data_IF_013770538575
#
_entry.id   IF_013770538575
#
_cell.length_a   1.000
_cell.length_b   1.000
_cell.length_c   1.000
_cell.angle_alpha   90.00
_cell.angle_beta   90.00
_cell.angle_gamma   90.00
#
_symmetry.space_group_name_H-M   'P 1'
#
loop_
_entity.id
_entity.type
_entity.pdbx_description
1 polymer ?
#
# COMPACT_ATOMS: atom_id res chain seq x y z
N UNK A 1 -35.16 -20.01 30.49
CA UNK A 1 -35.07 -19.96 29.07
C UNK A 1 -34.33 -17.98 29.30
N UNK A 2 -33.27 -17.69 29.65
CA UNK A 2 -32.94 -16.56 29.88
C UNK A 2 -32.11 -15.62 28.18
N UNK A 3 -33.02 -14.64 27.39
CA UNK A 3 -32.77 -14.10 26.54
C UNK A 3 -31.43 -13.08 26.04
N UNK A 4 -30.76 -13.50 25.46
CA UNK A 4 -29.27 -12.72 25.35
C UNK A 4 -29.66 -11.75 24.44
N UNK A 5 -29.66 -10.46 25.01
CA UNK A 5 -30.16 -9.45 24.29
C UNK A 5 -28.38 -8.57 23.26
N UNK A 6 -28.45 -8.98 22.51
CA UNK A 6 -27.89 -8.44 21.82
C UNK A 6 -27.99 -6.56 21.78
N UNK A 7 -26.79 -5.60 22.02
CA UNK A 7 -26.75 -4.21 22.01
C UNK A 7 -26.96 -4.03 20.92
N UNK A 8 -28.19 -3.31 20.62
CA UNK A 8 -28.25 -2.55 19.02
C UNK A 8 -27.67 -0.98 18.91
N UNK A 9 -26.68 -1.74 17.63
CA UNK A 9 -25.79 -0.21 17.50
C UNK A 9 -26.60 0.82 17.18
N UNK A 10 -26.48 2.00 17.76
CA UNK A 10 -27.33 3.24 17.26
C UNK A 10 -27.71 3.58 15.97
N UNK A 11 -28.72 3.57 15.42
CA UNK A 11 -29.22 4.27 14.17
C UNK A 11 -27.95 5.13 13.46
N UNK A 12 -27.14 5.64 12.20
CA UNK A 12 -26.88 6.65 12.16
C UNK A 12 -27.51 7.67 11.78
N UNK A 13 -27.74 8.46 12.41
CA UNK A 13 -28.23 10.06 12.21
C UNK A 13 -28.69 10.45 11.23
N UNK A 14 -29.57 10.74 10.27
CA UNK A 14 -29.38 11.56 8.87
C UNK A 14 -28.79 12.46 8.86
N UNK A 15 -27.49 12.18 8.13
CA UNK A 15 -26.17 13.28 7.27
C UNK A 15 -26.46 13.04 6.18
N UNK A 16 -26.91 14.14 5.85
CA UNK A 16 -27.30 14.38 4.21
C UNK A 16 -26.58 13.70 3.37
N UNK A 17 -27.03 12.61 2.66
CA UNK A 17 -26.88 11.85 1.66
C UNK A 17 -25.82 11.92 0.90
N UNK A 18 -25.52 13.14 0.60
CA UNK A 18 -24.20 13.59 -0.16
C UNK A 18 -22.88 13.55 -0.22
N UNK A 19 -22.58 13.58 1.17
CA UNK A 19 -21.46 13.75 1.23
C UNK A 19 -20.07 12.37 1.66
N UNK A 20 -20.62 11.38 1.45
CA UNK A 20 -20.04 10.75 1.64
C UNK A 20 -19.57 9.21 0.06
N UNK A 21 -20.68 9.99 -0.94
CA UNK A 21 -21.08 9.80 -2.06
C UNK A 21 -19.95 10.48 -3.63
N UNK A 22 -18.67 11.74 -2.20
CA UNK A 22 -17.82 12.38 -3.56
C UNK A 22 -16.67 11.26 -3.58
N UNK A 23 -16.20 10.20 -2.98
CA UNK A 23 -15.72 9.15 -3.26
C UNK A 23 -16.09 7.77 -3.63
N UNK A 24 -16.69 7.20 -4.39
CA UNK A 24 -16.55 6.35 -5.37
C UNK A 24 -16.12 4.81 -4.97
N UNK A 25 -15.12 5.22 -4.22
CA UNK A 25 -14.32 3.86 -3.11
C UNK A 25 -14.47 3.51 -2.30
N UNK A 26 -15.24 4.91 -1.72
CA UNK A 26 -15.44 4.70 -0.21
C UNK A 26 -16.80 5.49 0.52
N UNK A 27 -17.50 5.65 -0.50
CA UNK A 27 -18.73 5.25 0.40
C UNK A 27 -19.80 4.57 1.03
N UNK A 28 -19.05 4.46 2.68
CA UNK A 28 -20.24 3.59 2.82
C UNK A 28 -19.15 3.30 4.16
N UNK A 29 -17.83 2.94 4.37
CA UNK A 29 -16.98 2.56 5.17
C UNK A 29 -17.11 4.20 6.07
N UNK A 30 -17.41 4.02 7.47
CA UNK A 30 -16.86 4.92 8.13
C UNK A 30 -15.81 5.12 8.26
N UNK A 31 -15.48 6.67 8.21
CA UNK A 31 -14.13 7.22 8.48
C UNK A 31 -13.28 6.34 9.79
N UNK A 32 -13.96 6.52 10.98
CA UNK A 32 -13.45 6.20 11.94
C UNK A 32 -12.72 4.64 11.69
N UNK A 33 -13.09 3.73 10.61
CA UNK A 33 -12.82 2.62 10.47
C UNK A 33 -11.44 2.34 8.94
N UNK A 34 -11.69 3.80 8.52
CA UNK A 34 -11.28 3.19 7.39
C UNK A 34 -9.44 3.50 7.23
N UNK A 35 -8.77 2.56 6.67
CA UNK A 35 -7.54 2.34 6.84
C UNK A 35 -6.92 3.35 5.61
N UNK A 36 -6.29 4.42 5.96
CA UNK A 36 -5.61 5.33 4.69
C UNK A 36 -4.28 5.43 5.51
N UNK A 37 -3.69 4.37 5.64
CA UNK A 37 -2.19 4.26 6.17
C UNK A 37 -0.92 4.21 5.16
N UNK A 38 -0.31 5.29 5.05
CA UNK A 38 0.71 5.17 4.54
C UNK A 38 2.30 4.14 4.54
N UNK A 39 2.40 3.49 3.94
CA UNK A 39 3.47 2.68 4.53
C UNK A 39 4.80 2.92 5.32
N UNK A 40 4.65 2.43 6.26
CA UNK A 40 5.91 2.93 7.66
C UNK A 40 7.33 2.58 6.61
N UNK A 41 7.83 3.24 6.81
CA UNK A 41 9.34 3.26 5.97
C UNK A 41 10.06 2.84 7.33
N UNK A 42 10.98 1.79 6.97
CA UNK A 42 12.20 1.73 7.79
C UNK A 42 12.53 2.48 9.39
N UNK A 43 11.75 2.68 10.16
CA UNK A 43 12.69 3.21 11.21
C UNK A 43 11.68 4.43 11.58
N UNK A 44 10.39 4.65 10.80
CA UNK A 44 9.28 5.67 10.63
C UNK A 44 7.90 5.12 11.36
N UNK A 45 7.09 5.90 11.90
CA UNK A 45 6.02 5.90 13.08
C UNK A 45 4.47 5.88 11.48
N UNK A 46 5.13 7.33 10.94
CA UNK A 46 3.77 7.94 10.34
C UNK A 46 3.49 7.72 8.83
N UNK A 47 4.56 6.76 8.50
CA UNK A 47 4.36 6.16 6.94
C UNK A 47 4.37 7.55 5.59
N UNK A 48 4.12 8.77 6.23
CA UNK A 48 4.22 9.73 4.86
C UNK A 48 5.66 10.25 4.98
N UNK A 49 6.96 10.10 4.16
CA UNK A 49 7.69 10.48 4.14
C UNK A 49 8.07 11.20 2.58
N UNK A 50 8.32 11.98 2.20
CA UNK A 50 9.12 12.77 1.43
C UNK A 50 10.69 12.38 1.19
N UNK A 51 10.43 11.35 0.82
CA UNK A 51 12.00 10.82 0.76
C UNK A 51 12.98 11.11 -0.51
N UNK A 52 13.69 12.16 -0.98
CA UNK A 52 14.84 11.65 -1.74
C UNK A 52 15.48 10.78 -1.49
N UNK A 53 15.68 9.81 -2.03
CA UNK A 53 16.34 8.58 -1.47
C UNK A 53 17.77 8.53 -1.97
N UNK A 54 18.53 9.08 -1.26
CA UNK A 54 20.46 8.44 -1.77
C UNK A 54 20.69 7.80 -1.39
N UNK A 55 20.66 6.00 -1.79
CA UNK A 55 22.04 5.25 -1.55
C UNK A 55 21.98 4.06 -1.11
N UNK A 56 20.46 3.47 -0.58
CA UNK A 56 20.44 1.72 0.26
C UNK A 56 19.12 1.62 -0.13
N UNK A 57 19.12 0.12 0.01
CA UNK A 57 17.57 -0.68 -0.10
C UNK A 57 16.60 -0.06 0.93
N UNK A 58 15.62 0.18 0.23
CA UNK A 58 13.92 1.28 1.14
C UNK A 58 13.45 -0.38 1.15
N UNK A 59 12.46 0.06 2.41
CA UNK A 59 11.55 -1.08 2.78
C UNK A 59 10.62 -0.40 3.28
N UNK A 60 9.35 0.11 2.68
CA UNK A 60 7.85 0.24 2.98
C UNK A 60 7.38 -0.95 3.89
N UNK A 61 6.42 -1.00 4.62
CA UNK A 61 5.65 -1.76 5.14
C UNK A 61 4.32 -0.99 5.99
N UNK A 62 3.41 -2.45 6.11
CA UNK A 62 2.17 -1.97 7.23
C UNK A 62 1.69 -3.36 8.36
N UNK A 63 1.47 -3.10 9.33
CA UNK A 63 1.59 -3.92 10.20
C UNK A 63 0.64 -3.34 11.37
N UNK A 64 -0.27 -4.26 11.28
CA UNK A 64 -1.91 -4.13 12.45
C UNK A 64 -0.90 -3.98 14.05
N UNK A 65 -1.70 -3.24 14.98
CA UNK A 65 -1.77 -3.28 15.81
C UNK A 65 -2.32 -4.40 16.61
N UNK A 66 -1.84 -5.76 18.08
CA UNK A 66 -2.03 -7.05 18.20
C UNK A 66 -3.52 -6.86 18.20
N UNK A 67 -4.15 -5.92 18.89
CA UNK A 67 -5.99 -5.92 18.82
C UNK A 67 -6.52 -5.39 17.52
N UNK A 68 -5.99 -5.60 16.29
CA UNK A 68 -6.62 -4.87 14.82
C UNK A 68 -6.26 -5.79 13.92
N UNK A 69 -7.33 -6.32 12.68
CA UNK A 69 -7.01 -6.26 11.92
C UNK A 69 -7.30 -5.90 10.63
N UNK A 70 -6.20 -5.49 9.49
CA UNK A 70 -6.47 -4.93 8.76
C UNK A 70 -6.85 -5.41 7.11
N UNK A 71 -7.76 -4.99 6.43
CA UNK A 71 -8.62 -5.45 5.34
C UNK A 71 -8.01 -4.36 4.06
N UNK A 72 -7.07 -4.92 3.57
CA UNK A 72 -6.61 -4.09 2.60
C UNK A 72 -6.72 -4.34 1.38
N UNK A 73 -7.68 -3.59 0.36
CA UNK A 73 -8.33 -3.10 -0.66
C UNK A 73 -7.37 -2.52 -1.54
N UNK A 74 -6.33 -1.65 -1.24
CA UNK A 74 -5.36 -1.04 -2.44
C UNK A 74 -3.97 -0.85 -2.07
N UNK A 75 -3.46 -1.12 -2.79
CA UNK A 75 -1.98 -0.46 -2.99
C UNK A 75 -1.59 0.90 -3.83
N UNK A 76 -1.54 1.79 -3.11
CA UNK A 76 -1.11 3.07 -4.34
C UNK A 76 0.50 3.11 -4.37
N UNK A 77 0.97 3.36 -5.26
CA UNK A 77 2.27 4.18 -5.61
C UNK A 77 2.42 5.26 -6.48
N UNK A 78 3.09 6.30 -5.98
CA UNK A 78 3.91 7.21 -6.66
C UNK A 78 4.87 7.43 -6.44
N UNK A 79 5.57 7.62 -7.99
CA UNK A 79 7.17 7.82 -8.48
C UNK A 79 7.12 8.71 -9.16
N UNK A 80 8.52 9.40 -8.79
CA UNK A 80 8.55 10.35 -9.38
C UNK A 80 10.40 10.72 -9.39
N UNK A 81 11.00 11.34 -11.02
CA UNK A 81 12.62 11.47 -10.27
C UNK A 81 12.67 13.27 -11.35
N UNK A 82 13.55 13.71 -11.01
CA UNK A 82 14.40 15.20 -11.01
C UNK A 82 14.50 14.43 -12.75
N UNK A 83 14.97 13.70 -13.03
CA UNK A 83 14.65 13.31 -14.66
C UNK A 83 13.85 12.10 -15.19
N UNK A 84 12.53 11.89 -15.40
CA UNK A 84 11.71 10.81 -15.39
C UNK A 84 11.41 10.73 -16.90
N UNK A 85 12.12 10.89 -17.50
CA UNK A 85 12.31 11.13 -18.90
C UNK A 85 12.11 9.49 -20.26
N UNK A 86 12.12 8.47 -19.21
CA UNK A 86 11.23 7.12 -19.76
C UNK A 86 10.62 6.18 -18.79
N UNK A 87 9.51 6.91 -18.32
CA UNK A 87 8.51 6.35 -17.15
C UNK A 87 8.59 4.62 -17.51
N UNK A 88 8.89 4.03 -18.92
CA UNK A 88 8.77 2.67 -18.92
C UNK A 88 10.01 1.96 -18.17
N UNK A 89 11.43 2.88 -17.57
CA UNK A 89 12.18 2.00 -16.80
C UNK A 89 12.16 3.17 -15.32
N UNK A 90 11.08 3.49 -15.25
CA UNK A 90 11.49 3.96 -13.90
C UNK A 90 12.09 5.54 -13.91
N UNK A 91 12.06 6.18 -15.54
CA UNK A 91 13.43 7.60 -15.60
C UNK A 91 15.03 6.87 -15.60
N UNK A 92 14.97 5.61 -15.24
CA UNK A 92 16.55 5.45 -15.48
C UNK A 92 16.99 5.01 -16.98
N UNK A 93 18.41 4.51 -17.45
CA UNK A 93 18.76 4.23 -18.73
C UNK A 93 18.12 2.79 -18.84
N UNK A 94 18.24 1.94 -18.11
CA UNK A 94 18.10 0.43 -17.98
C UNK A 94 17.00 -0.15 -16.07
N UNK A 95 16.20 -0.87 -16.69
CA UNK A 95 15.60 -1.56 -15.72
C UNK A 95 16.57 -1.67 -14.44
N UNK A 96 15.47 -1.99 -13.26
CA UNK A 96 15.95 -2.17 -11.86
C UNK A 96 16.29 -3.67 -12.12
N UNK A 97 17.92 -3.36 -12.00
CA UNK A 97 18.53 -5.04 -11.79
C UNK A 97 18.17 -5.85 -10.93
N UNK A 98 17.90 -5.78 -9.22
CA UNK A 98 16.99 -6.72 -8.59
C UNK A 98 15.98 -6.38 -8.57
N UNK A 99 14.86 -5.27 -9.25
CA UNK A 99 13.39 -5.24 -8.95
C UNK A 99 12.56 -5.00 -7.73
N UNK A 100 11.60 -4.59 -7.43
CA UNK A 100 10.64 -4.18 -6.62
C UNK A 100 10.11 -6.06 -6.09
N UNK A 101 10.26 -6.22 -5.00
CA UNK A 101 9.48 -7.22 -3.63
C UNK A 101 8.19 -7.03 -3.31
N UNK A 102 7.19 -7.16 -3.38
CA UNK A 102 6.14 -7.35 -2.21
C UNK A 102 5.86 -8.54 -1.99
N UNK A 103 5.20 -8.79 -0.47
CA UNK A 103 5.30 -9.62 0.25
C UNK A 103 4.63 -9.99 1.38
N UNK A 104 3.93 -10.79 1.89
CA UNK A 104 3.70 -10.64 3.12
C UNK A 104 4.23 -11.43 4.10
N UNK A 105 4.94 -11.12 5.46
CA UNK A 105 5.50 -11.83 6.29
C UNK A 105 4.26 -11.97 7.97
N UNK A 106 5.41 -12.97 8.71
CA UNK A 106 5.07 -13.44 9.93
C UNK A 106 5.78 -12.83 11.11
N UNK A 107 5.41 -13.12 12.22
CA UNK A 107 5.90 -12.52 13.50
C UNK A 107 7.90 -13.14 13.48
N UNK A 108 8.03 -14.31 12.63
CA UNK A 108 9.24 -14.72 12.23
C UNK A 108 10.39 -14.29 10.91
N UNK A 109 9.43 -13.12 10.72
CA UNK A 109 9.62 -12.28 9.22
C UNK A 109 9.87 -13.99 8.35
N UNK A 110 9.24 -14.86 8.54
CA UNK A 110 9.38 -15.67 7.23
C UNK A 110 8.09 -14.95 6.25
N UNK A 111 8.03 -15.29 4.82
CA UNK A 111 7.77 -14.86 3.74
C UNK A 111 6.56 -15.87 3.66
N UNK A 112 5.02 -15.54 4.34
CA UNK A 112 3.61 -16.47 3.54
C UNK A 112 3.61 -16.29 2.68
N UNK A 113 3.73 -14.74 2.14
CA UNK A 113 3.13 -14.85 1.13
C UNK A 113 3.97 -13.77 -0.15
N UNK A 114 3.95 -13.97 -1.43
CA UNK A 114 4.66 -13.67 -2.40
C UNK A 114 4.24 -13.35 -3.34
N UNK A 115 3.75 -12.17 -3.20
CA UNK A 115 2.98 -11.80 -4.93
C UNK A 115 3.59 -11.09 -6.19
N UNK A 116 5.31 -10.96 -5.67
CA UNK A 116 6.00 -10.66 -7.26
C UNK A 116 7.02 -12.09 -6.76
N UNK A 117 6.82 -13.31 -7.88
CA UNK A 117 7.70 -14.18 -7.69
C UNK A 117 8.88 -13.66 -8.67
N UNK A 118 8.32 -13.16 -9.85
CA UNK A 118 8.89 -12.28 -10.97
C UNK A 118 9.09 -10.65 -9.98
N UNK A 119 10.25 -10.32 -9.79
CA UNK A 119 10.59 -9.05 -9.06
C UNK A 119 10.22 -7.74 -10.31
N UNK A 120 9.25 -6.82 -9.77
CA UNK A 120 9.21 -5.79 -10.77
C UNK A 120 10.58 -5.44 -11.20
N UNK A 121 11.16 -5.23 -12.79
CA UNK A 121 12.70 -4.63 -12.76
C UNK A 121 11.98 -3.44 -13.67
N UNK A 122 10.70 -3.37 -14.68
CA UNK A 122 10.17 -2.27 -15.02
C UNK A 122 8.67 -2.11 -14.90
N UNK A 123 8.22 -1.15 -15.77
CA UNK A 123 6.70 -0.83 -15.50
C UNK A 123 5.54 -1.75 -15.94
N UNK A 124 6.64 -2.36 -16.70
CA UNK A 124 5.76 -3.53 -18.10
C UNK A 124 5.47 -4.83 -16.76
N UNK A 125 6.18 -4.93 -15.92
CA UNK A 125 6.15 -6.27 -14.70
C UNK A 125 5.05 -6.24 -13.85
N UNK A 126 4.44 -4.82 -13.79
CA UNK A 126 3.19 -4.48 -12.99
C UNK A 126 2.21 -5.16 -13.62
N UNK A 127 1.88 -5.08 -14.84
CA UNK A 127 0.58 -5.27 -15.86
C UNK A 127 0.76 -7.05 -15.88
N UNK A 128 1.84 -7.78 -14.78
CA UNK A 128 1.64 -9.17 -15.03
C UNK A 128 0.79 -9.68 -13.35
N UNK A 129 0.52 -8.30 -12.63
CA UNK A 129 -0.14 -8.54 -11.27
C UNK A 129 -2.00 -8.14 -11.51
N UNK A 130 -2.72 -9.05 -11.35
CA UNK A 130 -3.98 -8.93 -11.01
C UNK A 130 -4.27 -7.53 -10.88
N UNK A 131 -5.24 -6.82 -11.45
CA UNK A 131 -5.90 -5.93 -10.51
C UNK A 131 -5.29 -4.56 -10.43
N UNK A 132 -4.06 -4.29 -11.48
CA UNK A 132 -3.14 -3.21 -11.48
C UNK A 132 -3.44 -1.95 -12.71
N UNK A 133 -4.13 -1.13 -12.14
CA UNK A 133 -3.70 -0.04 -13.15
C UNK A 133 -2.88 1.07 -13.00
N UNK A 134 -2.29 1.59 -14.03
CA UNK A 134 -1.03 2.05 -14.52
C UNK A 134 -1.32 3.38 -14.80
N UNK A 135 -0.67 4.91 -14.27
CA UNK A 135 -1.23 5.69 -15.57
C UNK A 135 0.65 6.52 -15.75
N UNK A 136 0.72 7.31 -16.31
CA UNK A 136 1.82 8.34 -16.88
C UNK A 136 1.46 9.17 -16.91
N UNK A 137 1.75 10.46 -16.62
CA UNK A 137 1.24 11.53 -16.70
C UNK A 137 2.40 13.02 -17.76
N UNK A 138 2.25 12.73 -19.02
CA UNK A 138 3.26 13.24 -19.80
C UNK A 138 3.62 14.68 -19.67
N UNK A 139 4.98 15.13 -19.14
CA UNK A 139 4.77 16.72 -18.68
C UNK A 139 6.52 17.25 -18.89
N UNK A 140 6.50 18.36 -18.99
CA UNK A 140 7.62 19.19 -19.45
C UNK A 140 8.34 18.93 -18.23
N UNK A 141 9.22 17.83 -18.42
CA UNK A 141 10.59 17.49 -17.23
C UNK A 141 11.11 16.60 -16.64
N UNK A 142 9.63 15.50 -16.21
CA UNK A 142 9.25 14.66 -15.81
C UNK A 142 7.84 14.10 -15.51
N UNK A 143 7.87 13.17 -16.23
CA UNK A 143 6.38 11.82 -16.01
C UNK A 143 6.32 11.47 -14.94
N UNK A 144 5.61 11.75 -13.83
CA UNK A 144 5.30 10.67 -12.75
C UNK A 144 4.63 9.45 -12.69
N UNK A 145 4.95 8.52 -13.06
CA UNK A 145 4.18 6.97 -12.42
C UNK A 145 3.60 6.86 -11.28
N UNK A 146 2.03 6.89 -11.52
CA UNK A 146 0.96 6.14 -10.87
C UNK A 146 0.91 4.78 -10.72
N UNK A 147 0.70 4.27 -9.95
CA UNK A 147 0.75 2.64 -9.86
C UNK A 147 -0.88 2.20 -8.66
N UNK A 148 -1.72 1.90 -9.26
CA UNK A 148 -3.11 1.94 -8.62
C UNK A 148 -2.94 0.16 -8.30
N UNK A 149 -2.97 -0.66 -7.19
CA UNK A 149 -2.66 -2.30 -7.18
C UNK A 149 -4.46 -2.59 -6.27
N UNK A 150 -5.55 -2.79 -7.29
CA UNK A 150 -6.56 -2.90 -6.46
C UNK A 150 -6.41 -4.96 -6.09
N UNK A 151 -6.31 -4.73 -5.15
CA UNK A 151 -6.23 -6.42 -4.76
C UNK A 151 -7.53 -6.86 -4.49
N UNK A 152 -8.45 -6.32 -3.97
CA UNK A 152 -10.00 -6.82 -3.88
C UNK A 152 -10.83 -7.08 -5.29
N UNK A 153 -9.99 -7.01 -6.82
CA UNK A 153 -10.06 -7.59 -7.91
C UNK A 153 -10.29 -8.77 -8.25
N UNK A 154 -9.13 -9.40 -7.23
CA UNK A 154 -9.04 -10.76 -7.17
C UNK A 154 -10.02 -11.69 -6.28
N UNK A 155 -11.06 -10.87 -5.89
CA UNK A 155 -12.30 -11.49 -5.25
C UNK A 155 -12.19 -11.50 -3.49
N UNK A 156 -11.54 -11.10 -2.99
CA UNK A 156 -10.53 -10.96 -1.88
C UNK A 156 -10.09 -9.35 -1.28
N UNK A 157 -10.38 -8.99 0.14
CA UNK A 157 -9.31 -8.18 0.51
C UNK A 157 -7.92 -8.86 1.25
N UNK A 158 -6.62 -8.15 1.22
CA UNK A 158 -5.55 -9.02 1.84
C UNK A 158 -5.93 -8.59 3.15
N UNK A 159 -6.16 -9.82 4.08
CA UNK A 159 -6.08 -9.41 5.39
C UNK A 159 -4.82 -9.55 6.08
N UNK A 160 -4.75 -8.82 6.89
CA UNK A 160 -3.18 -8.97 7.73
C UNK A 160 -3.60 -8.73 9.03
N UNK A 161 -3.35 -9.67 10.05
CA UNK A 161 -3.62 -9.73 11.76
C UNK A 161 -2.75 -9.82 12.19
N UNK A 162 -2.81 -8.63 13.46
CA UNK A 162 -1.78 -7.91 14.28
C UNK A 162 -1.38 -9.44 14.95
N UNK A 163 -2.44 -10.17 15.72
CA UNK A 163 -1.96 -11.07 16.53
C UNK A 163 -0.77 -12.19 16.18
N UNK A 164 -0.95 -12.07 14.44
CA UNK A 164 -0.01 -12.93 14.07
C UNK A 164 1.07 -12.20 13.56
N UNK A 165 1.47 -11.10 14.04
CA UNK A 165 2.37 -9.98 13.43
C UNK A 165 2.28 -9.88 11.98
N UNK A 166 1.43 -10.29 11.26
CA UNK A 166 0.90 -9.99 9.83
C UNK A 166 1.82 -8.65 9.21
N UNK A 167 2.89 -8.50 8.84
CA UNK A 167 3.44 -7.48 7.87
C UNK A 167 3.31 -7.63 5.97
N UNK A 168 2.87 -6.68 5.46
CA UNK A 168 2.77 -6.55 4.37
C UNK A 168 4.13 -5.27 4.10
N UNK A 169 4.80 -5.85 2.82
CA UNK A 169 6.03 -5.50 2.69
C UNK A 169 6.49 -5.33 1.72
N UNK A 170 6.96 -3.79 1.13
CA UNK A 170 7.28 -3.49 -0.32
C UNK A 170 8.90 -3.24 -0.03
N UNK A 171 10.06 -3.83 -0.72
CA UNK A 171 11.32 -3.70 -0.36
C UNK A 171 11.64 -3.16 -2.31
N UNK A 172 12.49 -2.32 -1.89
CA UNK A 172 13.37 -1.73 -3.12
C UNK A 172 14.60 -2.03 -3.15
N UNK A 173 15.39 -3.01 -3.18
CA UNK A 173 16.65 -3.18 -3.41
C UNK A 173 17.92 -2.46 -3.87
N UNK A 174 17.15 -1.46 -4.94
CA UNK A 174 18.60 -1.02 -5.44
C UNK A 174 18.44 0.16 -5.83
N UNK A 175 19.83 0.93 -5.50
CA UNK A 175 20.40 2.10 -5.26
C UNK A 175 19.43 2.85 -6.11
N UNK A 176 18.29 4.00 -5.82
CA UNK A 176 17.64 4.81 -6.73
C UNK A 176 18.47 6.02 -6.83
N UNK A 177 19.48 6.17 -6.57
CA UNK A 177 20.27 8.07 -6.49
C UNK A 177 21.54 7.47 -6.75
N UNK A 178 22.11 8.82 -7.66
CA UNK A 178 23.87 8.59 -7.46
C UNK A 178 24.60 7.61 -8.58
N UNK A 179 24.25 6.89 -9.32
CA UNK A 179 24.67 5.78 -10.53
C UNK A 179 24.23 5.50 -11.82
N UNK A 180 22.79 5.66 -12.45
CA UNK A 180 21.99 5.89 -13.73
C UNK A 180 20.96 5.05 -13.51
N UNK A 181 19.97 4.31 -12.66
CA UNK A 181 18.99 3.89 -12.41
C UNK A 181 18.31 5.07 -11.33
N UNK A 182 17.43 6.11 -11.84
CA UNK A 182 17.06 6.58 -11.32
C UNK A 182 15.39 6.60 -10.67
N UNK A 183 15.30 6.24 -9.06
CA UNK A 183 13.81 7.02 -8.53
C UNK A 183 13.83 7.80 -7.70
N UNK A 184 14.26 8.94 -7.74
CA UNK A 184 14.51 9.79 -6.95
C UNK A 184 13.43 10.41 -5.80
N UNK A 185 12.03 10.05 -5.71
CA UNK A 185 11.23 10.16 -4.95
C UNK A 185 9.54 9.12 -5.15
N UNK A 186 9.10 8.44 -4.28
CA UNK A 186 8.35 7.53 -4.33
C UNK A 186 7.30 7.34 -2.97
N UNK A 187 6.03 7.48 -3.21
CA UNK A 187 5.11 7.58 -1.85
C UNK A 187 4.83 5.95 -2.11
N UNK A 188 4.47 5.40 -1.51
CA UNK A 188 3.60 4.08 -0.97
C UNK A 188 2.32 4.41 0.06
N UNK A 189 1.05 3.96 -0.35
CA UNK A 189 0.07 3.87 0.44
C UNK A 189 -0.91 3.14 0.11
N UNK A 190 -1.56 2.76 1.98
CA UNK A 190 -2.29 1.18 1.70
C UNK A 190 -3.78 2.02 2.06
N UNK A 191 -4.68 1.06 0.98
CA UNK A 191 -6.31 1.96 1.12
C UNK A 191 -6.88 1.03 1.57
N UNK A 192 -7.91 0.70 2.92
CA UNK A 192 -8.23 -0.31 3.49
C UNK A 192 -9.59 -0.20 4.62
N UNK A 193 -10.10 -1.39 5.05
CA UNK A 193 -11.10 -0.64 6.64
C UNK A 193 -9.80 -1.33 7.61
N UNK A 194 -9.27 -0.82 9.08
CA UNK A 194 -9.24 -1.53 10.14
C UNK A 194 -10.50 -1.94 10.89
N UNK A 195 -9.81 -2.75 11.50
CA UNK A 195 -10.99 -3.86 12.45
C UNK A 195 -10.24 -3.77 13.88
N UNK A 196 -11.09 -3.65 14.76
CA UNK A 196 -10.79 -3.99 16.51
C UNK A 196 -11.54 -5.03 16.48
N UNK A 197 -10.76 -6.26 17.10
CA UNK A 197 -11.26 -7.57 17.74
C UNK A 197 -11.37 -7.16 19.04
N UNK A 198 -12.34 -7.54 19.15
CA UNK A 198 -13.58 -7.49 19.80
C UNK A 198 -12.48 -8.49 21.38
N UNK A 199 -12.20 -7.53 22.48
CA UNK A 199 -11.75 -8.76 23.71
C UNK A 199 -9.98 -8.19 23.91
N UNK A 200 -9.50 -7.57 23.18
CA UNK A 200 -8.18 -7.28 23.63
C UNK A 200 -8.40 -6.08 24.80
N UNK A 201 -7.66 -6.54 25.96
CA UNK A 201 -7.98 -6.01 27.09
C UNK A 201 -6.61 -5.19 27.43
N UNK A 202 -6.15 -3.46 27.22
CA UNK A 202 -4.83 -2.69 27.40
C UNK A 202 -4.31 -3.72 28.94
#
# INVERSE_FOLDING_TARGET
MTSLGVPFVDEPSVGHINDWAKHPHQAGVNPAYRLDHPMTLEGTVDGFYDMSVSGSSVNYWVTPSDDEVYWIARILVSMQDSVFTRADRYGATASLPTGIAIHVEDDSLDVIHNFTPVRIQDISHWALLGGVDITTIGGAGSDPLYIRWTLERSGAYLVLDGRENHRLKMEIPDNLGAGGAALDQHIVVVQGVRLKVPGATI
#
